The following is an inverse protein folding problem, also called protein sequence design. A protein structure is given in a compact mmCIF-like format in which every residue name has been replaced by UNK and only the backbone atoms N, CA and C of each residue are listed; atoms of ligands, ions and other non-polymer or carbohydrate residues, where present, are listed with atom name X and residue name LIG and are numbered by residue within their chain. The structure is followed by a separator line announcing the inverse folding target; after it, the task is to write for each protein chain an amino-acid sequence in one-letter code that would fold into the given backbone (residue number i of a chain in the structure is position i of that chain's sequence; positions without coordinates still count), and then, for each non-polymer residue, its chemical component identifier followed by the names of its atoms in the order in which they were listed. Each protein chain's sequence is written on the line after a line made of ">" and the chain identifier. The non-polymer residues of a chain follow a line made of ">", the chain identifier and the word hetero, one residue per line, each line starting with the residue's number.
data_IF_796845807224
#
_entry.id   IF_796845807224
#
_cell.length_a   1.000
_cell.length_b   1.000
_cell.length_c   1.000
_cell.angle_alpha   90.00
_cell.angle_beta   90.00
_cell.angle_gamma   90.00
#
_symmetry.space_group_name_H-M   'P 1'
#
loop_
_entity.id
_entity.type
_entity.pdbx_description
1 polymer ?
#
# COMPACT_ATOMS: atom_id res chain seq x y z
N UNK A 1 -34.63 -26.59 26.19
CA UNK A 1 -33.61 -25.59 26.25
C UNK A 1 -32.31 -26.13 25.60
N UNK A 2 -32.06 -27.97 26.28
CA UNK A 2 -30.36 -28.29 25.68
C UNK A 2 -30.76 -28.09 24.26
N UNK A 3 -31.47 -29.16 23.82
CA UNK A 3 -32.37 -29.27 22.32
C UNK A 3 -32.39 -27.84 21.05
N UNK A 4 -32.31 -26.77 22.05
CA UNK A 4 -31.97 -25.73 21.16
C UNK A 4 -31.00 -24.89 21.40
N UNK A 5 -30.17 -25.36 22.07
CA UNK A 5 -28.87 -24.90 22.15
C UNK A 5 -28.13 -25.81 21.28
N UNK A 6 -28.36 -27.34 21.25
CA UNK A 6 -27.82 -27.94 20.42
C UNK A 6 -28.06 -27.55 18.49
N UNK A 7 -29.32 -27.02 18.47
CA UNK A 7 -29.98 -27.09 17.08
C UNK A 7 -28.45 -25.78 17.00
N UNK A 8 -28.55 -24.48 17.46
CA UNK A 8 -27.73 -23.06 17.67
C UNK A 8 -26.43 -23.96 16.95
N UNK A 9 -25.69 -24.92 18.23
CA UNK A 9 -24.46 -25.35 17.21
C UNK A 9 -24.43 -25.60 16.20
N UNK A 10 -25.67 -26.26 15.73
CA UNK A 10 -25.30 -27.32 14.51
C UNK A 10 -25.86 -25.62 13.13
N UNK A 11 -26.40 -25.22 13.40
CA UNK A 11 -26.66 -23.82 13.06
C UNK A 11 -25.47 -23.37 12.83
N UNK A 12 -24.79 -22.83 13.60
CA UNK A 12 -23.33 -22.63 13.63
C UNK A 12 -22.10 -23.25 12.36
N UNK A 13 -22.40 -24.22 12.48
CA UNK A 13 -21.45 -25.27 11.87
C UNK A 13 -22.00 -25.84 10.34
N UNK A 14 -22.97 -25.44 9.97
CA UNK A 14 -23.60 -25.61 9.12
C UNK A 14 -23.39 -24.58 8.26
N UNK A 15 -23.12 -23.09 8.74
CA UNK A 15 -23.88 -22.12 7.83
C UNK A 15 -22.34 -21.31 7.83
N UNK A 16 -21.40 -22.16 8.11
CA UNK A 16 -19.88 -21.43 8.44
C UNK A 16 -19.23 -21.36 7.26
N UNK A 17 -19.00 -22.24 6.35
CA UNK A 17 -18.98 -22.45 5.09
C UNK A 17 -19.01 -21.70 3.88
N UNK A 18 -20.98 -21.63 3.91
CA UNK A 18 -21.51 -21.18 3.01
C UNK A 18 -21.08 -19.37 2.94
N UNK A 19 -21.65 -19.02 4.56
CA UNK A 19 -20.98 -17.72 4.40
C UNK A 19 -19.64 -17.48 4.25
N UNK A 20 -18.63 -17.74 4.60
CA UNK A 20 -16.80 -17.64 3.89
C UNK A 20 -17.32 -17.92 2.88
N UNK A 21 -17.61 -18.46 1.81
CA UNK A 21 -17.54 -18.53 0.60
C UNK A 21 -18.40 -17.43 -0.17
N UNK A 22 -19.74 -16.99 0.37
CA UNK A 22 -20.28 -15.56 0.02
C UNK A 22 -19.41 -14.70 0.29
N UNK A 23 -18.58 -14.30 1.41
CA UNK A 23 -17.81 -13.54 1.12
C UNK A 23 -16.29 -13.50 0.58
N UNK A 24 -15.96 -13.95 -0.14
CA UNK A 24 -15.02 -14.46 -0.86
C UNK A 24 -15.54 -13.92 -2.23
N UNK A 25 -16.87 -14.55 -2.53
CA UNK A 25 -16.89 -14.11 -4.00
C UNK A 25 -17.59 -12.37 -3.56
N UNK A 26 -18.55 -12.10 -2.65
CA UNK A 26 -18.50 -10.35 -2.60
C UNK A 26 -16.85 -9.52 -2.42
N UNK A 27 -16.18 -10.59 -2.14
CA UNK A 27 -14.88 -9.57 -2.16
C UNK A 27 -13.84 -9.28 -4.31
N UNK A 28 -14.04 -10.79 -4.55
CA UNK A 28 -14.16 -10.65 -5.60
C UNK A 28 -14.80 -9.52 -6.86
N UNK A 29 -15.93 -9.49 -6.64
CA UNK A 29 -17.29 -8.78 -7.39
C UNK A 29 -17.13 -7.09 -7.17
N UNK A 30 -16.53 -7.28 -5.75
CA UNK A 30 -16.09 -5.56 -5.44
C UNK A 30 -14.65 -5.65 -5.77
N UNK A 31 -14.08 -6.23 -6.25
CA UNK A 31 -12.29 -5.65 -6.88
C UNK A 31 -12.35 -5.84 -7.96
N UNK A 32 -13.37 -6.06 -9.26
CA UNK A 32 -13.53 -6.24 -10.10
C UNK A 32 -14.12 -5.09 -10.38
N UNK A 33 -15.07 -4.41 -9.73
CA UNK A 33 -15.73 -2.87 -9.97
C UNK A 33 -14.61 -2.32 -9.20
N UNK A 34 -14.29 -1.89 -8.03
CA UNK A 34 -13.20 -0.93 -7.75
C UNK A 34 -12.00 -1.12 -9.26
N UNK A 35 -11.44 -1.95 -9.61
CA UNK A 35 -10.47 -2.19 -10.74
C UNK A 35 -11.25 -1.80 -12.09
N UNK A 36 -12.25 -1.87 -12.51
CA UNK A 36 -13.35 -1.00 -14.22
C UNK A 36 -13.08 0.45 -13.20
N UNK A 37 -13.79 0.97 -11.82
CA UNK A 37 -13.23 2.49 -12.29
C UNK A 37 -12.27 2.88 -11.82
N UNK A 38 -11.34 2.25 -11.72
CA UNK A 38 -9.73 3.03 -11.62
C UNK A 38 -9.05 2.88 -13.03
N UNK A 39 -9.97 2.20 -14.09
CA UNK A 39 -9.58 2.24 -15.42
C UNK A 39 -10.11 2.69 -15.94
N UNK A 40 -11.58 3.28 -15.62
CA UNK A 40 -12.56 3.52 -17.06
C UNK A 40 -12.29 4.13 -18.18
N UNK A 41 -11.46 5.11 -18.11
CA UNK A 41 -10.84 5.90 -19.07
C UNK A 41 -10.32 4.89 -20.29
N UNK A 42 -9.65 3.74 -20.06
CA UNK A 42 -8.66 2.78 -20.74
C UNK A 42 -10.21 1.75 -21.43
N UNK A 43 -11.14 1.41 -20.03
CA UNK A 43 -12.96 0.78 -20.87
C UNK A 43 -13.43 1.50 -21.60
N UNK A 44 -13.44 2.87 -21.77
CA UNK A 44 -14.26 3.33 -22.71
C UNK A 44 -13.02 3.23 -23.93
N UNK A 45 -12.23 3.67 -23.49
CA UNK A 45 -11.20 4.29 -25.18
C UNK A 45 -11.06 2.82 -26.05
N UNK A 46 -10.99 1.47 -25.36
CA UNK A 46 -10.93 0.30 -25.67
C UNK A 46 -12.15 -0.82 -26.36
N UNK A 47 -13.26 0.18 -26.04
CA UNK A 47 -14.57 -0.47 -26.29
C UNK A 47 -14.98 -1.55 -25.31
N UNK A 48 -14.09 -2.21 -23.87
CA UNK A 48 -14.21 -2.78 -23.12
C UNK A 48 -14.98 -3.27 -22.21
N UNK A 49 -16.08 -1.74 -22.11
CA UNK A 49 -16.92 -2.11 -21.18
C UNK A 49 -17.58 -2.84 -20.99
N UNK A 50 -18.50 -3.16 -22.24
CA UNK A 50 -19.66 -3.91 -22.12
C UNK A 50 -18.60 -5.56 -21.85
N UNK A 51 -17.50 -6.33 -21.90
CA UNK A 51 -16.63 -7.50 -21.69
C UNK A 51 -16.76 -7.10 -20.21
N UNK A 52 -16.13 -6.26 -19.83
CA UNK A 52 -16.16 -6.27 -18.28
C UNK A 52 -16.97 -6.10 -17.32
N UNK A 53 -18.28 -5.71 -17.98
CA UNK A 53 -19.59 -5.52 -17.60
C UNK A 53 -20.23 -6.96 -17.53
N UNK A 54 -20.41 -8.00 -18.51
CA UNK A 54 -20.52 -9.45 -18.54
C UNK A 54 -19.59 -10.68 -17.44
N UNK A 55 -18.21 -9.92 -17.69
CA UNK A 55 -17.36 -10.38 -16.36
C UNK A 55 -17.94 -10.26 -14.75
N UNK A 56 -18.27 -8.84 -14.80
CA UNK A 56 -18.89 -8.77 -13.61
C UNK A 56 -20.11 -9.07 -12.94
N UNK A 57 -21.46 -9.23 -14.14
CA UNK A 57 -22.32 -9.68 -14.00
C UNK A 57 -22.25 -11.36 -13.45
N UNK A 58 -21.36 -12.17 -14.28
CA UNK A 58 -20.61 -13.46 -13.98
C UNK A 58 -20.34 -13.63 -12.37
N UNK A 59 -19.29 -12.62 -12.16
CA UNK A 59 -19.24 -12.90 -10.48
C UNK A 59 -20.35 -12.30 -9.68
N UNK A 60 -21.45 -11.33 -10.15
CA UNK A 60 -22.45 -10.81 -9.26
C UNK A 60 -23.22 -12.00 -8.99
N UNK A 61 -23.82 -12.84 -9.98
CA UNK A 61 -24.44 -14.14 -9.86
C UNK A 61 -24.03 -15.14 -9.32
N UNK A 62 -22.32 -15.58 -9.13
CA UNK A 62 -21.59 -16.34 -8.48
C UNK A 62 -22.62 -16.01 -6.91
N UNK A 63 -22.06 -15.02 -6.40
CA UNK A 63 -22.30 -14.26 -5.37
C UNK A 63 -23.57 -14.09 -4.79
N UNK A 64 -24.38 -13.73 -5.55
CA UNK A 64 -25.78 -14.11 -5.15
C UNK A 64 -26.54 -15.36 -5.08
N UNK A 65 -25.98 -16.37 -5.37
CA UNK A 65 -26.11 -18.27 -5.46
C UNK A 65 -25.53 -18.11 -4.26
N UNK A 66 -24.56 -18.08 -3.69
CA UNK A 66 -23.53 -18.11 -2.74
C UNK A 66 -24.23 -17.70 -1.56
N UNK A 67 -24.81 -15.99 -1.71
CA UNK A 67 -25.32 -15.23 -0.86
C UNK A 67 -26.90 -15.94 -0.74
N UNK A 68 -27.45 -16.90 -1.36
CA UNK A 68 -28.98 -17.23 -1.13
C UNK A 68 -28.40 -18.58 -0.34
N UNK A 69 -27.57 -19.69 -1.36
CA UNK A 69 -27.82 -20.50 0.15
C UNK A 69 -27.05 -20.32 1.30
N UNK A 70 -26.52 -19.29 1.51
CA UNK A 70 -25.57 -19.01 2.95
C UNK A 70 -27.28 -18.38 3.58
N UNK A 71 -27.94 -17.94 3.64
CA UNK A 71 -29.30 -17.66 3.76
C UNK A 71 -30.42 -18.50 4.17
N UNK A 72 -30.40 -19.27 2.77
CA UNK A 72 -31.15 -20.15 2.92
C UNK A 72 -31.02 -21.85 3.97
N UNK A 73 -29.45 -21.51 3.96
CA UNK A 73 -29.18 -22.54 5.35
C UNK A 73 -29.44 -21.80 6.80
N UNK A 74 -29.21 -20.78 6.67
CA UNK A 74 -29.56 -20.21 7.98
C UNK A 74 -30.94 -20.00 8.47
N UNK A 75 -31.72 -19.77 7.00
CA UNK A 75 -32.92 -19.42 7.21
C UNK A 75 -33.96 -20.63 7.69
N UNK A 76 -33.70 -21.54 7.21
CA UNK A 76 -33.87 -23.01 7.14
C UNK A 76 -34.11 -23.26 8.65
N UNK A 77 -32.87 -23.56 9.31
CA UNK A 77 -32.58 -23.73 10.61
C UNK A 77 -33.09 -23.31 11.50
N UNK A 78 -33.16 -21.42 11.52
CA UNK A 78 -33.95 -20.59 12.37
C UNK A 78 -35.30 -20.74 12.15
N UNK A 79 -36.42 -21.38 11.22
CA UNK A 79 -37.58 -21.81 10.91
C UNK A 79 -37.64 -22.92 11.62
N UNK A 80 -36.88 -24.10 11.63
CA UNK A 80 -36.88 -24.97 12.61
C UNK A 80 -36.88 -24.80 14.18
N UNK A 81 -35.87 -24.23 14.41
CA UNK A 81 -36.00 -23.72 15.95
C UNK A 81 -37.22 -22.86 16.22
N UNK A 82 -38.03 -22.00 15.06
CA UNK A 82 -39.42 -21.26 15.63
C UNK A 82 -40.07 -22.04 15.95
N UNK A 83 -40.32 -22.99 14.98
CA UNK A 83 -41.40 -24.30 15.16
C UNK A 83 -41.17 -24.87 16.24
N UNK A 84 -40.08 -25.34 16.57
CA UNK A 84 -39.87 -26.09 17.61
C UNK A 84 -40.13 -25.23 19.41
N UNK A 85 -40.08 -24.33 19.21
CA UNK A 85 -40.08 -23.39 20.40
C UNK A 85 -41.88 -23.09 20.44
N UNK A 86 -42.33 -22.67 18.65
CA UNK A 86 -43.83 -23.12 19.44
C UNK A 86 -44.66 -23.89 19.90
N UNK A 87 -43.94 -25.16 19.27
CA UNK A 87 -44.65 -26.76 19.58
C UNK A 87 -44.22 -26.82 20.97
N UNK A 88 -43.14 -26.47 21.78
CA UNK A 88 -42.50 -26.69 23.13
C UNK A 88 -43.31 -26.23 23.87
N UNK A 89 -43.85 -24.34 23.25
CA UNK A 89 -44.92 -23.95 24.58
C UNK A 89 -46.11 -23.95 23.92
N UNK A 90 -46.79 -24.70 23.06
CA UNK A 90 -47.78 -25.14 23.04
C UNK A 90 -48.33 -26.47 24.03
N UNK A 91 -46.80 -27.27 24.15
CA UNK A 91 -46.72 -28.28 24.91
C UNK A 91 -46.91 -27.82 26.47
N UNK A 92 -45.99 -27.18 26.83
CA UNK A 92 -46.61 -26.38 28.09
C UNK A 92 -47.86 -26.17 28.75
N UNK A 93 -48.26 -25.14 27.59
CA UNK A 93 -50.00 -24.46 27.69
C UNK A 93 -51.01 -25.93 27.98
N UNK A 94 -50.63 -27.19 27.04
CA UNK A 94 -51.42 -28.31 27.05
C UNK A 94 -51.36 -29.26 28.59
N UNK A 95 -50.01 -29.24 28.80
CA UNK A 95 -49.66 -30.00 30.27
C UNK A 95 -50.37 -29.43 31.16
N UNK A 96 -50.24 -27.45 31.29
CA UNK A 96 -50.73 -27.31 32.23
C UNK A 96 -52.13 -27.26 32.08
N UNK A 97 -52.96 -26.91 31.49
CA UNK A 97 -54.50 -27.19 31.12
C UNK A 97 -55.06 -28.76 31.50
N UNK A 98 -54.22 -29.49 31.27
CA UNK A 98 -54.33 -31.11 32.02
C UNK A 98 -54.09 -31.10 33.59
N UNK A 99 -53.20 -29.98 34.29
CA UNK A 99 -53.30 -30.66 35.96
C UNK A 99 -54.25 -29.56 36.32
N UNK A 100 -54.91 -28.71 35.80
CA UNK A 100 -55.85 -27.64 36.16
C UNK A 100 -57.07 -28.62 35.87
N UNK A 101 -57.41 -29.76 34.78
CA UNK A 101 -58.33 -30.26 34.75
C UNK A 101 -58.36 -31.61 35.81
N UNK A 102 -57.57 -32.22 36.47
CA UNK A 102 -57.02 -33.12 36.83
C UNK A 102 -57.12 -32.28 38.80
N UNK A 103 -57.46 -30.43 38.97
CA UNK A 103 -57.46 -30.17 40.16
C UNK A 103 -55.49 -30.39 40.86
N UNK A 104 -55.07 -30.56 40.13
CA UNK A 104 -53.50 -30.41 40.97
C UNK A 104 -52.60 -28.95 40.64
N UNK A 105 -53.49 -28.48 40.24
CA UNK A 105 -52.79 -26.90 39.65
C UNK A 105 -53.89 -25.78 39.59
N UNK A 106 -53.53 -24.26 39.91
CA UNK A 106 -54.83 -23.58 39.89
C UNK A 106 -54.20 -22.97 38.31
N UNK A 107 -55.69 -22.28 37.47
CA UNK A 107 -55.74 -21.36 36.62
C UNK A 107 -54.26 -20.55 36.38
N UNK A 108 -54.30 -20.08 37.12
CA UNK A 108 -53.19 -19.14 37.38
C UNK A 108 -52.06 -19.60 36.85
N UNK A 109 -51.34 -20.85 37.04
CA UNK A 109 -50.30 -21.76 36.41
C UNK A 109 -50.26 -22.23 35.30
N UNK A 110 -51.30 -22.02 34.54
CA UNK A 110 -51.31 -21.59 32.82
C UNK A 110 -50.99 -20.71 32.75
N UNK A 111 -50.98 -19.03 32.53
CA UNK A 111 -50.84 -17.84 32.48
C UNK A 111 -49.18 -17.95 32.90
N UNK A 112 -48.57 -18.35 34.70
CA UNK A 112 -47.41 -18.19 34.71
C UNK A 112 -46.69 -18.67 34.18
N UNK A 113 -47.01 -20.59 33.75
CA UNK A 113 -45.76 -20.93 32.86
C UNK A 113 -45.43 -20.64 32.09
N UNK A 114 -47.02 -20.24 30.85
CA UNK A 114 -46.61 -19.46 29.31
C UNK A 114 -45.63 -18.33 29.90
N UNK A 115 -46.17 -17.45 30.48
CA UNK A 115 -45.01 -16.29 30.66
C UNK A 115 -43.50 -16.59 31.00
N UNK A 116 -43.28 -17.46 31.63
CA UNK A 116 -42.19 -17.72 32.09
C UNK A 116 -41.54 -18.51 31.52
N UNK A 117 -41.96 -19.68 30.60
CA UNK A 117 -41.26 -20.41 29.02
C UNK A 117 -40.70 -19.24 28.23
N UNK A 118 -42.09 -18.42 28.21
CA UNK A 118 -41.70 -17.54 26.76
C UNK A 118 -40.29 -16.58 27.12
N UNK A 119 -40.77 -15.98 28.80
CA UNK A 119 -38.78 -15.31 28.78
C UNK A 119 -37.63 -15.87 29.16
N UNK A 120 -37.93 -17.42 29.53
CA UNK A 120 -37.04 -18.46 29.84
C UNK A 120 -36.46 -18.72 28.47
N UNK A 121 -36.90 -18.87 27.15
CA UNK A 121 -36.40 -18.78 26.00
C UNK A 121 -36.06 -17.55 24.97
N UNK A 122 -36.66 -16.49 25.54
CA UNK A 122 -36.04 -15.34 24.79
C UNK A 122 -34.90 -15.13 24.82
N UNK A 123 -33.46 -15.18 25.32
CA UNK A 123 -32.47 -15.21 25.62
C UNK A 123 -31.91 -16.07 24.20
N UNK A 124 -32.65 -17.41 23.75
CA UNK A 124 -31.92 -17.98 22.58
C UNK A 124 -32.76 -17.58 21.44
N UNK A 125 -33.56 -16.77 21.32
CA UNK A 125 -34.27 -16.16 20.17
C UNK A 125 -33.57 -15.21 19.76
N UNK A 126 -32.67 -14.42 20.47
CA UNK A 126 -32.22 -13.23 20.40
C UNK A 126 -30.57 -13.96 19.74
N UNK A 127 -29.97 -14.80 20.87
CA UNK A 127 -28.62 -15.67 20.36
C UNK A 127 -28.93 -15.77 18.54
N UNK A 128 -29.64 -16.36 18.30
CA UNK A 128 -30.09 -17.09 17.51
C UNK A 128 -30.48 -16.23 16.06
N UNK A 129 -31.31 -15.16 16.67
CA UNK A 129 -31.14 -13.65 15.36
C UNK A 129 -30.14 -12.89 15.32
N UNK A 130 -29.06 -12.68 16.09
CA UNK A 130 -27.64 -11.88 16.03
C UNK A 130 -26.72 -12.78 15.68
N UNK A 131 -26.76 -14.45 15.60
CA UNK A 131 -25.89 -15.17 15.53
C UNK A 131 -24.74 -15.06 14.05
N UNK A 132 -25.39 -14.48 12.66
CA UNK A 132 -24.55 -14.02 11.64
C UNK A 132 -23.90 -12.50 12.18
N UNK A 133 -23.88 -12.11 12.98
CA UNK A 133 -23.51 -10.88 13.12
C UNK A 133 -21.85 -11.04 13.96
N UNK A 134 -22.45 -11.89 15.34
CA UNK A 134 -21.40 -12.24 16.15
C UNK A 134 -20.48 -13.00 15.12
N UNK A 135 -20.75 -13.68 14.53
CA UNK A 135 -19.80 -14.59 13.41
C UNK A 135 -19.16 -13.37 12.55
N UNK A 136 -19.73 -12.64 11.88
CA UNK A 136 -18.88 -11.52 11.49
C UNK A 136 -17.97 -11.19 12.18
N UNK A 137 -17.84 -10.61 13.35
CA UNK A 137 -17.76 -9.80 14.26
C UNK A 137 -16.37 -10.54 14.76
N UNK A 138 -16.84 -11.98 15.62
CA UNK A 138 -15.86 -12.80 15.74
C UNK A 138 -14.30 -12.48 14.37
N UNK A 139 -14.46 -12.95 13.37
CA UNK A 139 -13.78 -13.29 11.95
C UNK A 139 -13.11 -12.23 11.78
N UNK A 140 -14.02 -10.89 12.11
CA UNK A 140 -12.82 -9.55 11.95
C UNK A 140 -11.98 -9.32 13.08
N UNK A 141 -12.63 -9.54 13.85
CA UNK A 141 -11.45 -9.47 15.01
C UNK A 141 -10.59 -10.72 15.02
N UNK A 142 -10.68 -11.73 14.62
CA UNK A 142 -9.60 -12.53 13.94
C UNK A 142 -8.23 -11.76 13.04
N UNK A 143 -9.10 -11.37 12.29
CA UNK A 143 -8.03 -10.42 10.61
C UNK A 143 -7.36 -9.81 11.82
N UNK A 144 -7.86 -8.74 12.57
CA UNK A 144 -7.48 -7.48 13.25
C UNK A 144 -6.30 -8.47 13.95
N UNK A 145 -6.90 -9.03 14.80
CA UNK A 145 -5.44 -9.72 15.50
C UNK A 145 -4.51 -10.00 14.86
N UNK A 146 -4.78 -10.89 13.87
CA UNK A 146 -3.46 -11.35 13.28
C UNK A 146 -2.90 -10.24 12.64
N UNK A 147 -3.84 -9.34 12.28
CA UNK A 147 -2.72 -8.31 11.52
C UNK A 147 -1.64 -7.20 12.70
N UNK A 148 -2.31 -7.21 14.02
CA UNK A 148 -1.28 -6.67 15.29
C UNK A 148 -0.58 -7.26 15.52
N UNK A 149 -0.65 -8.40 15.09
CA UNK A 149 0.40 -9.56 15.79
C UNK A 149 1.53 -9.52 14.90
N UNK A 150 1.02 -9.23 13.38
CA UNK A 150 2.01 -9.35 12.39
C UNK A 150 2.79 -8.19 12.11
N UNK A 151 2.23 -6.98 12.76
CA UNK A 151 3.55 -5.72 13.07
C UNK A 151 4.10 -5.74 14.56
N UNK A 152 5.71 -5.67 13.94
CA UNK A 152 6.76 -5.97 14.43
C UNK A 152 6.53 -4.99 15.92
N UNK A 153 6.93 -5.39 17.57
CA UNK A 153 6.75 -4.62 18.12
C UNK A 153 8.11 -3.21 17.81
N UNK A 154 7.63 -2.18 18.26
CA UNK A 154 8.16 -0.59 17.99
C UNK A 154 9.30 -1.11 19.19
N UNK A 155 10.48 -1.28 18.58
CA UNK A 155 11.69 -1.53 19.55
C UNK A 155 11.59 -0.47 20.74
N UNK A 156 12.04 0.02 21.76
CA UNK A 156 12.13 1.23 22.63
C UNK A 156 13.28 2.25 21.25
N UNK A 157 11.87 3.37 21.66
CA UNK A 157 12.64 4.48 20.77
C UNK A 157 14.04 5.07 21.48
N UNK A 158 15.24 5.27 20.98
CA UNK A 158 16.01 5.42 21.20
C UNK A 158 16.43 7.33 20.91
N UNK A 159 16.14 8.77 21.63
CA UNK A 159 16.08 9.42 21.39
C UNK A 159 17.67 10.23 20.61
N UNK A 160 17.63 9.39 19.02
CA UNK A 160 18.93 9.31 18.66
C UNK A 160 18.94 11.12 17.69
N UNK A 161 20.33 11.43 17.77
CA UNK A 161 20.75 12.82 16.76
C UNK A 161 20.21 12.93 15.42
N UNK A 162 19.95 14.32 15.14
CA UNK A 162 19.76 14.22 13.77
C UNK A 162 20.69 14.67 12.92
N UNK A 163 20.30 13.48 12.00
CA UNK A 163 21.36 13.09 10.66
C UNK A 163 22.31 14.05 10.56
N UNK A 164 23.66 14.28 10.05
CA UNK A 164 24.22 15.32 9.47
C UNK A 164 25.21 15.16 8.17
N UNK A 165 25.76 13.57 8.69
CA UNK A 165 26.92 13.18 8.03
C UNK A 165 27.06 12.49 6.99
N UNK A 166 26.62 11.14 7.34
CA UNK A 166 26.65 10.56 6.37
C UNK A 166 25.51 9.08 6.14
N UNK A 167 25.67 8.45 4.64
CA UNK A 167 24.65 7.28 4.30
C UNK A 167 25.42 6.33 4.42
N UNK A 168 25.21 5.77 4.96
CA UNK A 168 25.99 4.06 4.77
C UNK A 168 24.87 2.53 4.56
N UNK A 169 25.60 2.27 3.50
CA UNK A 169 24.92 0.90 3.23
C UNK A 169 26.04 -0.55 2.98
N UNK A 170 25.53 -1.38 4.25
CA UNK A 170 26.54 -2.64 4.42
C UNK A 170 26.04 -3.59 4.24
N UNK A 171 26.59 -4.58 2.94
CA UNK A 171 25.99 -5.93 2.77
C UNK A 171 24.47 -6.02 2.08
N UNK A 172 24.00 -4.89 1.73
CA UNK A 172 22.01 -5.26 1.60
C UNK A 172 21.80 -6.27 0.66
N UNK A 173 21.03 -7.11 1.51
CA UNK A 173 20.40 -7.74 0.41
C UNK A 173 18.60 -7.66 0.21
N UNK A 174 17.81 -7.09 -1.04
CA UNK A 174 16.43 -6.98 -0.97
C UNK A 174 15.78 -8.16 -1.13
N UNK A 175 14.71 -8.68 -0.52
CA UNK A 175 13.98 -9.80 -1.06
C UNK A 175 11.99 -8.80 -1.01
N UNK A 176 11.34 -8.36 -1.73
CA UNK A 176 10.17 -7.70 -2.19
C UNK A 176 9.54 -8.37 -0.70
N UNK A 177 8.63 -7.59 -0.10
CA UNK A 177 7.34 -8.18 0.56
C UNK A 177 6.39 -8.82 -0.06
N UNK A 178 6.63 -10.16 0.22
CA UNK A 178 5.55 -11.47 -0.17
C UNK A 178 6.24 -12.75 -1.56
N UNK A 179 7.42 -12.06 -1.82
CA UNK A 179 8.14 -12.92 -2.61
C UNK A 179 9.15 -13.47 -1.66
N UNK A 180 10.20 -14.54 -2.37
CA UNK A 180 11.52 -15.61 -1.77
C UNK A 180 12.58 -15.37 -2.84
N UNK A 181 12.30 -14.57 -4.04
CA UNK A 181 13.28 -14.18 -4.84
C UNK A 181 14.35 -12.77 -4.52
N UNK A 182 15.58 -13.01 -4.38
CA UNK A 182 16.85 -11.92 -3.84
C UNK A 182 16.47 -10.78 -4.82
N UNK A 183 16.04 -9.68 -4.96
CA UNK A 183 16.15 -8.76 -6.17
C UNK A 183 17.52 -7.77 -6.21
N UNK A 184 17.94 -7.85 -5.01
CA UNK A 184 19.35 -6.75 -4.46
C UNK A 184 20.16 -8.04 -3.90
N UNK A 185 21.65 -8.28 -4.25
CA UNK A 185 22.04 -8.43 -3.74
C UNK A 185 23.61 -8.19 -3.01
N UNK A 186 24.05 -7.90 -1.76
CA UNK A 186 24.91 -7.57 -1.55
C UNK A 186 25.80 -6.57 -1.85
N UNK A 187 24.59 -5.28 -1.84
CA UNK A 187 24.81 -4.11 -2.19
C UNK A 187 25.51 -2.99 -0.76
N UNK A 188 26.82 -2.51 -1.19
CA UNK A 188 27.61 -1.82 -0.43
C UNK A 188 28.12 -0.49 -0.91
N UNK A 189 27.95 0.73 -0.65
CA UNK A 189 28.60 1.82 -0.29
C UNK A 189 28.26 3.01 0.20
N UNK A 190 28.80 4.26 0.29
CA UNK A 190 28.45 4.83 1.14
C UNK A 190 28.86 6.68 1.03
N UNK A 191 27.75 7.45 1.05
CA UNK A 191 27.95 8.77 0.97
C UNK A 191 27.75 9.70 2.04
N UNK A 192 28.65 11.18 1.68
CA UNK A 192 29.09 12.20 2.93
C UNK A 192 27.96 12.91 2.86
N UNK A 193 27.57 14.11 3.73
CA UNK A 193 26.67 14.98 3.35
C UNK A 193 26.72 15.65 1.74
N UNK A 194 26.26 16.31 1.38
CA UNK A 194 26.54 16.88 0.53
C UNK A 194 26.24 16.37 -1.00
N UNK A 195 27.05 14.91 -1.06
CA UNK A 195 27.19 13.96 -2.20
C UNK A 195 25.22 13.86 -2.98
N UNK A 196 25.88 14.00 -4.58
CA UNK A 196 24.79 13.36 -4.96
C UNK A 196 25.10 12.37 -5.62
N UNK A 197 23.81 10.76 -5.83
CA UNK A 197 24.29 9.71 -6.48
C UNK A 197 22.93 9.67 -7.42
N UNK A 198 24.08 9.25 -8.47
CA UNK A 198 22.84 9.03 -9.82
C UNK A 198 22.85 7.06 -9.61
N UNK A 199 21.38 6.57 -9.89
CA UNK A 199 21.63 5.26 -9.94
C UNK A 199 21.41 4.72 -10.79
N UNK A 200 21.94 4.11 -11.66
CA UNK A 200 21.52 3.83 -13.44
C UNK A 200 21.86 2.34 -13.72
N UNK A 201 20.73 1.97 -14.49
CA UNK A 201 20.71 0.23 -15.18
C UNK A 201 19.80 0.14 -15.75
N UNK A 202 19.72 -1.07 -16.27
CA UNK A 202 18.40 -1.51 -17.56
C UNK A 202 17.32 -1.37 -16.65
N UNK A 203 16.32 -1.93 -16.91
CA UNK A 203 15.09 -1.90 -16.50
C UNK A 203 15.33 -3.48 -15.62
N UNK A 204 14.30 -3.63 -14.49
CA UNK A 204 14.31 -4.58 -13.91
C UNK A 204 15.85 -4.70 -12.79
N UNK A 205 16.93 -3.90 -13.18
CA UNK A 205 17.59 -4.56 -12.39
C UNK A 205 18.07 -4.55 -10.59
N UNK A 206 16.88 -3.66 -10.33
CA UNK A 206 16.79 -3.42 -8.37
C UNK A 206 16.68 -2.05 -8.32
N UNK A 207 16.83 -1.01 -9.08
CA UNK A 207 17.27 0.15 -8.68
C UNK A 207 16.01 0.69 -7.59
N UNK A 208 14.75 0.40 -8.39
CA UNK A 208 13.45 0.77 -7.26
C UNK A 208 13.42 0.20 -5.97
N UNK A 209 13.98 -1.37 -5.92
CA UNK A 209 14.13 -1.99 -4.68
C UNK A 209 14.78 -1.48 -3.76
N UNK A 210 15.95 -1.41 -4.07
CA UNK A 210 16.98 -0.71 -3.59
C UNK A 210 16.17 1.25 -3.17
N UNK A 211 15.82 1.87 -3.73
CA UNK A 211 15.67 3.20 -3.26
C UNK A 211 14.71 2.42 -2.55
N UNK A 212 13.52 1.91 -2.27
CA UNK A 212 12.81 1.68 -1.04
C UNK A 212 13.52 1.03 0.40
N UNK A 213 14.63 0.14 -0.09
CA UNK A 213 15.22 0.10 1.35
C UNK A 213 16.04 1.24 2.07
N UNK A 214 16.72 2.19 1.23
CA UNK A 214 17.12 3.39 1.40
C UNK A 214 16.02 4.64 2.17
N UNK A 215 15.33 4.43 1.63
CA UNK A 215 14.45 5.11 2.69
C UNK A 215 13.36 4.46 3.62
N UNK A 216 13.44 3.43 4.10
CA UNK A 216 13.00 2.08 5.46
C UNK A 216 12.02 1.62 4.79
N UNK A 217 11.35 1.71 3.70
CA UNK A 217 9.70 1.33 2.86
C UNK A 217 10.21 -0.55 3.18
N UNK A 218 11.14 -0.69 2.71
CA UNK A 218 11.30 -2.41 2.77
C UNK A 218 12.41 -2.46 3.56
N UNK A 219 12.55 -3.64 4.52
CA UNK A 219 13.35 -3.53 5.37
C UNK A 219 14.39 -4.88 4.77
N UNK A 220 15.66 -4.85 4.55
CA UNK A 220 16.53 -5.23 4.13
C UNK A 220 16.48 -6.95 4.66
N UNK A 221 16.51 -7.96 3.81
CA UNK A 221 16.64 -9.39 4.13
C UNK A 221 18.03 -9.81 5.40
N UNK A 222 19.15 -8.76 5.01
CA UNK A 222 20.38 -9.24 5.06
C UNK A 222 21.53 -7.85 4.78
N UNK A 223 22.04 -7.37 5.94
CA UNK A 223 23.18 -6.34 5.64
C UNK A 223 21.64 -5.18 6.56
N UNK A 224 22.60 -3.81 6.32
CA UNK A 224 22.09 -2.65 7.38
C UNK A 224 22.44 -1.51 6.29
N UNK A 225 21.34 -0.57 6.15
CA UNK A 225 20.89 1.01 5.92
C UNK A 225 20.98 1.51 6.76
N UNK A 226 22.41 2.66 7.10
CA UNK A 226 22.15 3.72 8.25
C UNK A 226 22.96 5.36 8.02
N UNK A 227 22.43 5.93 9.18
CA UNK A 227 22.29 7.64 9.08
C UNK A 227 22.93 7.81 10.13
N UNK A 228 24.08 8.54 10.11
CA UNK A 228 25.19 7.94 11.35
C UNK A 228 25.83 7.79 12.11
N UNK A 229 25.87 5.94 11.41
CA UNK A 229 25.84 5.05 12.12
C UNK A 229 24.83 4.38 13.12
N UNK A 230 23.74 5.15 12.76
CA UNK A 230 22.41 4.27 13.59
C UNK A 230 21.85 3.77 11.76
N UNK A 231 21.20 2.43 12.44
CA UNK A 231 20.43 1.54 11.00
C UNK A 231 19.01 2.19 11.43
N UNK A 232 17.95 2.15 10.10
CA UNK A 232 16.95 3.00 9.96
C UNK A 232 15.68 1.64 10.88
N UNK A 233 15.87 0.69 11.21
CA UNK A 233 15.42 0.18 12.11
C UNK A 233 15.23 0.36 13.82
N UNK A 234 16.31 1.66 14.02
CA UNK A 234 16.43 2.20 15.08
C UNK A 234 15.70 3.24 15.39
N UNK A 235 15.23 3.99 14.47
CA UNK A 235 14.52 5.45 14.04
C UNK A 235 12.86 5.28 14.07
N UNK A 236 12.08 6.00 14.74
CA UNK A 236 10.63 5.84 14.81
C UNK A 236 10.36 6.27 13.18
N UNK A 237 9.10 5.48 12.92
CA UNK A 237 9.01 6.32 11.40
C UNK A 237 8.71 7.38 11.32
N UNK A 238 7.98 8.41 12.07
CA UNK A 238 7.87 9.38 12.47
C UNK A 238 8.77 10.79 12.50
N UNK A 239 9.85 10.19 13.27
CA UNK A 239 11.15 10.86 13.57
C UNK A 239 12.13 10.66 11.80
N UNK A 240 12.62 9.75 11.78
CA UNK A 240 13.22 9.47 10.38
C UNK A 240 12.51 10.12 9.63
N UNK A 241 11.00 10.42 9.09
CA UNK A 241 10.35 10.51 7.96
C UNK A 241 10.64 12.40 7.85
N UNK A 242 11.36 13.22 9.09
CA UNK A 242 11.51 14.38 9.02
C UNK A 242 12.64 14.88 8.42
N UNK A 243 13.82 13.34 8.22
CA UNK A 243 15.05 13.48 7.64
C UNK A 243 14.64 12.88 6.24
N UNK A 244 13.97 12.19 6.46
CA UNK A 244 13.52 11.71 4.55
C UNK A 244 12.42 12.69 3.23
N UNK A 245 13.33 12.91 2.57
CA UNK A 245 12.54 13.34 1.21
C UNK A 245 12.28 12.02 0.27
N UNK A 246 10.74 11.62 -0.42
CA UNK A 246 10.90 11.14 -1.06
C UNK A 246 10.06 10.96 -2.32
N UNK A 247 10.48 11.10 -3.48
CA UNK A 247 9.23 11.62 -4.51
C UNK A 247 9.29 9.89 -4.84
N UNK A 248 7.90 8.95 -4.98
CA UNK A 248 8.39 7.79 -6.04
C UNK A 248 7.94 8.02 -7.34
N UNK A 249 8.44 6.72 -7.94
CA UNK A 249 8.02 6.60 -9.70
C UNK A 249 6.33 6.98 -9.72
N UNK A 250 5.33 6.36 -9.22
CA UNK A 250 4.10 6.72 -9.04
C UNK A 250 3.93 7.58 -8.50
N UNK A 251 3.27 9.03 -8.74
CA UNK A 251 3.09 10.08 -7.37
C UNK A 251 1.91 9.51 -7.38
N UNK A 252 1.53 9.73 -5.82
CA UNK A 252 0.02 9.87 -5.67
C UNK A 252 0.08 10.88 -4.19
N UNK A 253 -0.88 11.61 -4.53
CA UNK A 253 -1.32 12.82 -3.71
C UNK A 253 -2.22 12.49 -3.06
N UNK A 254 -2.61 12.54 -1.75
CA UNK A 254 -3.73 12.25 -0.68
C UNK A 254 -4.67 13.38 -0.99
N UNK A 255 -5.97 12.96 -0.82
CA UNK A 255 -6.86 13.85 -0.51
C UNK A 255 -6.87 15.15 0.63
N UNK A 256 -7.03 16.40 -0.10
CA UNK A 256 -6.92 17.69 0.37
C UNK A 256 -5.95 19.14 -0.21
N UNK A 257 -5.86 19.80 0.25
CA UNK A 257 -5.12 21.01 -0.12
C UNK A 257 -3.60 20.32 -0.57
N UNK A 258 -3.02 21.32 -1.88
CA UNK A 258 -2.14 21.68 -2.35
C UNK A 258 -1.07 21.78 -1.32
N UNK A 259 -1.30 22.73 0.32
CA UNK A 259 -0.64 22.97 1.02
C UNK A 259 -0.36 22.03 1.70
N UNK A 260 -1.53 21.03 2.38
CA UNK A 260 -1.31 19.98 3.15
C UNK A 260 -0.41 18.63 2.32
N UNK A 261 -0.67 18.80 1.04
CA UNK A 261 0.43 18.28 0.57
C UNK A 261 1.87 18.22 0.69
N UNK A 262 2.25 19.29 0.19
CA UNK A 262 3.63 19.94 0.66
C UNK A 262 4.19 19.86 1.85
N UNK A 263 2.97 20.13 2.91
CA UNK A 263 3.66 20.01 4.41
C UNK A 263 3.35 19.00 4.91
N UNK A 264 2.93 17.47 4.27
CA UNK A 264 2.99 16.22 4.61
C UNK A 264 1.67 16.03 5.78
N UNK A 265 1.13 16.61 5.52
CA UNK A 265 0.09 16.79 6.68
C UNK A 265 0.51 17.22 8.32
N UNK A 266 1.64 18.25 8.31
CA UNK A 266 1.84 18.16 9.42
C UNK A 266 0.88 19.86 10.00
N UNK A 267 0.71 19.32 11.17
CA UNK A 267 -0.27 20.53 12.18
C UNK A 267 0.57 21.59 12.43
N UNK A 268 1.85 21.56 12.30
CA UNK A 268 2.83 22.77 12.51
C UNK A 268 3.49 23.29 11.69
N UNK A 269 3.02 23.12 10.53
CA UNK A 269 3.78 23.37 9.51
C UNK A 269 3.64 25.02 9.32
N UNK A 270 4.19 25.85 8.75
CA UNK A 270 4.44 27.21 8.65
C UNK A 270 4.18 27.05 7.04
N UNK A 271 3.63 28.69 6.91
CA UNK A 271 3.09 29.09 5.36
C UNK A 271 4.86 29.65 4.69
N UNK A 272 5.43 29.86 5.33
CA UNK A 272 6.74 30.10 4.84
C UNK A 272 7.36 28.80 4.39
N UNK A 273 7.35 27.74 5.36
CA UNK A 273 8.07 26.32 5.16
C UNK A 273 7.65 26.20 3.95
N UNK A 274 6.17 26.01 3.80
CA UNK A 274 5.11 25.83 2.50
C UNK A 274 5.64 26.09 1.31
N UNK A 275 6.17 27.37 1.15
CA UNK A 275 6.08 28.37 0.36
C UNK A 275 7.71 28.15 -0.29
N UNK A 276 8.41 27.75 0.77
CA UNK A 276 9.84 27.63 0.64
C UNK A 276 10.28 26.85 -0.27
N UNK A 277 9.49 25.53 -0.23
CA UNK A 277 9.37 23.95 -0.23
C UNK A 277 8.93 24.22 -2.05
N UNK A 278 8.04 24.60 -2.33
CA UNK A 278 7.20 25.28 -3.31
C UNK A 278 8.55 25.97 -4.26
N UNK A 279 8.85 26.87 -3.86
CA UNK A 279 9.85 27.71 -4.59
C UNK A 279 10.98 26.59 -5.31
N UNK A 280 11.30 26.15 -4.04
CA UNK A 280 12.85 24.82 -4.19
C UNK A 280 12.26 24.02 -5.43
N UNK A 281 11.16 24.04 -5.70
CA UNK A 281 10.77 22.21 -5.99
C UNK A 281 10.05 22.83 -7.58
N UNK A 282 10.15 24.87 -7.79
CA UNK A 282 9.87 25.44 -8.81
C UNK A 282 8.23 25.16 -9.19
N UNK A 283 7.19 25.45 -7.91
CA UNK A 283 6.11 25.11 -8.17
C UNK A 283 5.23 26.12 -8.02
N UNK A 284 5.89 26.99 -7.42
CA UNK A 284 5.16 28.38 -6.82
C UNK A 284 4.28 29.12 -7.55
N UNK A 285 4.94 29.49 -8.94
CA UNK A 285 4.22 30.61 -9.82
C UNK A 285 2.93 29.48 -10.30
N UNK A 286 3.24 28.46 -10.78
CA UNK A 286 1.67 27.18 -10.77
C UNK A 286 0.94 27.30 -9.82
N UNK A 287 1.18 26.81 -8.98
CA UNK A 287 0.51 27.18 -7.74
C UNK A 287 -0.46 28.26 -7.39
N UNK A 288 -0.02 29.80 -7.22
CA UNK A 288 -0.38 31.02 -7.42
C UNK A 288 -1.34 31.11 -8.70
N UNK A 289 -1.55 30.59 -9.27
CA UNK A 289 -2.23 30.39 -10.63
C UNK A 289 -3.05 29.92 -10.56
N UNK A 290 -3.22 28.87 -9.68
CA UNK A 290 -4.57 27.68 -9.66
C UNK A 290 -5.89 28.78 -8.94
N UNK A 291 -6.63 28.61 -8.79
CA UNK A 291 -8.36 29.35 -8.39
C UNK A 291 -8.14 29.82 -6.83
N UNK A 292 -7.49 28.61 -6.45
CA UNK A 292 -7.84 28.70 -4.71
C UNK A 292 -6.23 28.81 -4.44
N UNK A 293 -5.09 28.82 -4.98
CA UNK A 293 -3.80 29.05 -4.80
C UNK A 293 -3.41 27.52 -4.15
N UNK A 294 -2.67 27.94 -2.87
CA UNK A 294 -2.42 26.64 -2.04
C UNK A 294 -3.60 26.17 -1.12
N UNK A 295 -4.55 26.66 -1.18
CA UNK A 295 -5.52 26.11 -0.60
C UNK A 295 -6.85 25.36 -1.76
N UNK A 296 -5.96 25.16 -2.83
CA UNK A 296 -7.13 24.33 -3.74
C UNK A 296 -7.09 23.14 -3.62
N UNK A 297 -7.99 22.03 -3.55
CA UNK A 297 -8.40 20.97 -3.55
C UNK A 297 -7.85 19.87 -4.71
N UNK A 298 -7.29 19.02 -3.90
CA UNK A 298 -6.86 18.09 -4.99
C UNK A 298 -7.34 16.76 -5.61
N UNK A 299 -8.20 16.38 -4.58
CA UNK A 299 -9.12 15.41 -4.62
C UNK A 299 -8.27 13.95 -4.66
N UNK A 300 -9.37 13.13 -4.40
CA UNK A 300 -8.95 11.36 -4.27
C UNK A 300 -7.84 11.23 -5.57
N UNK A 301 -6.43 10.72 -5.02
CA UNK A 301 -5.20 10.47 -5.91
C UNK A 301 -4.83 12.04 -6.64
N UNK A 302 -5.18 13.36 -6.57
CA UNK A 302 -4.86 13.81 -7.40
C UNK A 302 -5.61 14.53 -8.08
N UNK A 303 -6.41 14.01 -8.77
CA UNK A 303 -7.24 13.81 -10.15
C UNK A 303 -7.46 15.39 -10.12
N UNK A 304 -7.30 16.46 -9.74
CA UNK A 304 -7.48 17.87 -10.22
C UNK A 304 -6.11 18.32 -10.46
N UNK A 305 -5.37 17.59 -10.62
CA UNK A 305 -3.81 18.11 -11.41
C UNK A 305 -2.91 17.39 -12.21
N UNK A 306 -2.54 17.95 -13.01
CA UNK A 306 -1.70 16.72 -14.61
C UNK A 306 -0.76 16.06 -13.75
N UNK A 307 -0.40 14.82 -14.48
CA UNK A 307 0.87 14.16 -14.17
C UNK A 307 2.27 15.32 -13.56
N UNK A 308 2.55 16.17 -14.56
CA UNK A 308 3.46 16.70 -14.47
C UNK A 308 3.22 17.74 -13.48
N UNK A 309 2.47 18.94 -13.20
CA UNK A 309 1.72 19.28 -11.68
C UNK A 309 2.10 18.26 -10.80
N UNK A 310 1.09 17.25 -10.41
CA UNK A 310 1.24 16.38 -9.63
C UNK A 310 2.77 16.01 -8.83
N UNK A 311 3.79 15.78 -10.03
CA UNK A 311 5.48 15.83 -9.85
C UNK A 311 5.89 16.66 -9.00
N UNK A 312 5.62 18.29 -9.34
CA UNK A 312 5.87 19.10 -9.47
C UNK A 312 5.60 19.14 -7.48
N UNK A 313 4.17 18.93 -7.06
CA UNK A 313 4.08 19.03 -6.00
C UNK A 313 4.81 18.89 -4.81
N UNK A 314 4.35 16.57 -5.60
CA UNK A 314 5.50 15.88 -4.59
C UNK A 314 6.68 16.18 -4.88
N UNK A 315 7.34 16.30 -5.16
CA UNK A 315 9.11 17.19 -5.52
C UNK A 315 8.83 18.47 -4.23
N UNK A 316 8.03 19.34 -4.01
CA UNK A 316 8.09 20.24 -3.35
C UNK A 316 7.51 19.04 -1.77
N UNK A 317 6.75 18.16 -1.86
CA UNK A 317 6.87 17.51 -0.39
C UNK A 317 7.98 17.14 -0.08
N UNK A 318 8.54 16.25 -0.76
CA UNK A 318 10.13 15.17 -0.89
C UNK A 318 11.17 16.47 -0.41
N UNK A 319 10.66 17.91 -0.47
CA UNK A 319 12.13 18.57 -0.09
C UNK A 319 11.56 19.63 1.48
N UNK A 320 10.33 19.32 1.79
CA UNK A 320 9.56 19.88 2.46
C UNK A 320 10.36 19.67 3.95
N UNK A 321 10.55 20.74 4.94
CA UNK A 321 11.49 20.77 5.96
C UNK A 321 13.09 20.18 6.11
N UNK A 322 13.62 20.50 4.50
CA UNK A 322 15.42 21.07 4.22
C UNK A 322 15.46 19.06 5.21
N UNK A 323 15.40 17.87 4.46
CA UNK A 323 15.58 16.34 4.96
C UNK A 323 17.12 16.21 4.33
N UNK A 324 17.19 15.68 5.20
CA UNK A 324 19.33 15.48 4.90
C UNK A 324 19.04 14.16 4.04
N UNK A 325 18.40 13.21 3.96
CA UNK A 325 18.51 12.15 2.79
C UNK A 325 17.28 12.27 2.35
N UNK A 326 17.04 12.85 0.78
CA UNK A 326 16.57 12.73 -0.62
C UNK A 326 16.65 11.67 -1.26
N UNK A 327 15.29 11.30 -1.75
CA UNK A 327 15.56 9.72 -2.87
C UNK A 327 14.50 10.14 -3.53
N UNK A 328 14.51 10.50 -5.13
CA UNK A 328 14.20 10.48 -6.41
C UNK A 328 14.14 9.44 -6.97
N UNK A 329 13.31 9.20 -7.26
CA UNK A 329 13.03 8.09 -8.49
C UNK A 329 12.14 8.40 -9.51
N UNK A 330 13.06 8.20 -10.30
CA UNK A 330 12.63 8.70 -12.11
C UNK A 330 12.09 10.11 -11.93
N UNK A 331 12.45 10.84 -11.38
CA UNK A 331 12.06 12.73 -10.64
C UNK A 331 11.42 13.34 -12.68
N UNK A 332 11.81 12.96 -13.51
CA UNK A 332 12.00 13.71 -14.58
C UNK A 332 10.75 12.66 -15.84
N UNK A 333 10.16 11.73 -15.29
CA UNK A 333 9.17 10.90 -16.55
C UNK A 333 7.79 12.08 -16.56
N UNK A 334 7.88 12.92 -16.17
CA UNK A 334 6.39 13.65 -16.21
C UNK A 334 6.80 15.12 -16.20
N UNK A 335 8.17 15.70 -16.43
CA UNK A 335 8.23 17.13 -16.49
C UNK A 335 8.46 17.49 -17.75
N UNK A 336 8.81 18.80 -18.05
CA UNK A 336 9.02 19.47 -19.17
C UNK A 336 10.57 20.45 -19.05
N UNK A 337 10.75 20.88 -20.37
CA UNK A 337 12.43 21.57 -20.02
C UNK A 337 12.68 22.15 -18.87
N UNK A 338 11.49 23.27 -18.35
CA UNK A 338 11.48 24.22 -17.21
C UNK A 338 11.41 23.44 -15.87
N UNK A 339 10.53 22.22 -16.00
CA UNK A 339 10.67 21.33 -14.96
C UNK A 339 12.38 20.47 -14.18
N UNK A 340 12.49 20.00 -15.30
CA UNK A 340 14.08 19.42 -15.57
C UNK A 340 14.83 20.31 -14.82
N UNK A 341 14.78 21.79 -15.28
CA UNK A 341 15.70 22.56 -14.88
C UNK A 341 15.48 23.28 -13.39
N UNK A 342 14.19 22.92 -12.67
CA UNK A 342 14.06 23.47 -11.51
C UNK A 342 14.13 22.14 -10.81
N UNK A 343 13.95 21.03 -11.29
CA UNK A 343 14.56 19.54 -10.75
C UNK A 343 15.87 19.67 -10.40
N UNK A 344 16.54 20.24 -11.19
CA UNK A 344 18.57 20.64 -11.67
C UNK A 344 18.81 21.19 -10.55
N UNK A 345 18.16 22.63 -10.32
CA UNK A 345 18.29 23.65 -9.27
C UNK A 345 18.21 23.10 -7.87
N UNK A 346 16.77 22.51 -8.12
CA UNK A 346 16.94 21.66 -6.43
C UNK A 346 17.59 20.83 -6.01
N UNK A 347 18.10 19.27 -6.19
CA UNK A 347 18.86 18.57 -6.31
C UNK A 347 20.65 19.76 -6.00
N UNK A 348 20.43 20.53 -6.86
CA UNK A 348 21.82 21.18 -6.90
C UNK A 348 21.98 22.42 -4.93
N UNK A 349 20.96 23.19 -4.97
CA UNK A 349 20.18 23.33 -3.47
C UNK A 349 20.44 22.78 -2.64
N UNK A 350 19.75 21.66 -2.19
CA UNK A 350 19.81 20.55 -1.24
C UNK A 350 21.42 19.84 -1.42
N UNK A 351 21.97 19.61 -1.97
CA UNK A 351 23.05 19.44 -1.82
C UNK A 351 24.33 20.26 -1.04
N UNK A 352 24.22 21.52 -1.65
CA UNK A 352 24.68 22.58 -0.96
C UNK A 352 24.31 22.57 0.66
N UNK A 353 23.31 22.48 0.71
CA UNK A 353 22.77 22.28 2.28
C UNK A 353 23.57 21.91 3.27
N UNK A 354 23.78 20.58 2.48
CA UNK A 354 24.56 19.24 3.38
C UNK A 354 23.42 18.25 3.06
N UNK A 355 22.47 17.99 2.20
CA UNK A 355 21.29 16.76 2.11
C UNK A 355 22.49 15.71 1.35
N UNK A 356 22.26 14.69 1.60
CA UNK A 356 22.42 13.31 0.54
C UNK A 356 21.29 13.35 -0.50
N UNK A 357 21.33 13.54 -1.29
CA UNK A 357 20.87 12.67 -2.63
C UNK A 357 20.93 11.67 -3.45
N UNK A 358 20.05 11.02 -3.43
CA UNK A 358 19.93 9.74 -4.81
C UNK A 358 18.39 10.10 -5.25
N UNK A 359 19.58 9.89 -6.74
CA UNK A 359 18.46 9.95 -7.97
C UNK A 359 18.79 8.40 -8.94
N UNK A 360 17.17 8.27 -9.30
CA UNK A 360 17.19 7.04 -10.28
C UNK A 360 16.87 7.80 -11.24
N UNK A 361 18.24 7.74 -12.49
CA UNK A 361 17.39 8.50 -13.90
C UNK A 361 17.72 7.12 -14.97
N UNK A 362 17.05 7.51 -16.13
CA UNK A 362 16.95 6.57 -16.94
C UNK A 362 17.65 7.71 -18.31
N UNK A 363 17.69 9.24 -18.03
CA UNK A 363 18.03 9.91 -18.59
C UNK A 363 19.35 10.93 -18.66
N UNK A 364 20.03 10.96 -19.77
CA UNK A 364 21.58 12.32 -18.82
C UNK A 364 20.90 13.10 -18.18
N UNK A 365 20.33 13.91 -17.90
CA UNK A 365 20.07 15.02 -17.40
C UNK A 365 19.48 14.70 -16.06
N UNK A 366 19.13 13.80 -15.91
CA UNK A 366 18.70 13.37 -14.40
C UNK A 366 19.64 13.33 -14.02
N UNK A 367 21.11 12.99 -13.95
CA UNK A 367 22.34 12.88 -13.66
C UNK A 367 23.16 13.73 -13.58
N UNK A 368 22.94 15.00 -14.24
CA UNK A 368 23.39 16.17 -14.51
C UNK A 368 24.07 17.17 -12.91
N UNK A 369 23.29 17.01 -11.90
CA UNK A 369 23.34 17.50 -10.55
C UNK A 369 23.65 16.75 -9.38
N UNK A 370 24.39 15.23 -10.21
CA UNK A 370 24.57 14.44 -9.23
C UNK A 370 26.55 14.07 -9.53
N UNK A 371 27.44 13.79 -8.01
CA UNK A 371 28.61 13.98 -8.64
C UNK A 371 29.51 12.38 -8.22
N UNK A 372 28.50 11.16 -7.86
CA UNK A 372 28.51 9.90 -7.63
C UNK A 372 27.74 9.48 -8.65
N UNK A 373 28.08 8.01 -9.08
CA UNK A 373 27.57 7.12 -9.75
C UNK A 373 27.15 6.03 -8.79
N UNK A 374 26.39 5.13 -9.03
CA UNK A 374 26.04 3.66 -8.35
C UNK A 374 25.60 2.66 -10.25
N UNK A 375 26.49 1.88 -10.75
CA UNK A 375 25.51 0.95 -11.67
C UNK A 375 24.85 -0.10 -11.32
N UNK A 376 24.04 -0.16 -11.39
CA UNK A 376 23.00 -1.46 -10.84
C UNK A 376 22.97 -2.82 -12.03
N UNK A 377 23.49 -3.98 -12.18
CA UNK A 377 22.94 -4.70 -13.01
C UNK A 377 22.59 -6.00 -12.74
N UNK A 378 21.63 -6.76 -12.70
CA UNK A 378 21.29 -8.16 -12.29
C UNK A 378 21.09 -7.96 -10.94
N UNK A 379 20.47 -7.25 -10.11
CA UNK A 379 20.47 -6.94 -8.93
C UNK A 379 21.56 -6.74 -8.16
N UNK A 380 23.18 -6.59 -8.71
CA UNK A 380 24.33 -6.33 -7.84
C UNK A 380 25.17 -4.95 -8.49
N UNK A 381 25.93 -3.82 -7.59
CA UNK A 381 26.43 -3.24 -7.81
C UNK A 381 27.50 -3.51 -8.76
N UNK A 382 27.57 -2.71 -10.02
CA UNK A 382 28.72 -3.39 -10.89
C UNK A 382 29.72 -2.17 -10.69
N UNK A 383 29.64 -1.48 -10.06
CA UNK A 383 30.60 0.24 -10.46
C UNK A 383 29.98 1.23 -9.58
N UNK A 384 30.65 1.82 -8.35
CA UNK A 384 30.09 2.68 -7.61
C UNK A 384 31.38 3.96 -7.48
N UNK A 385 30.92 5.40 -7.77
CA UNK A 385 32.34 6.01 -7.83
C UNK A 385 32.00 7.10 -8.42
N UNK A 386 33.32 8.47 -8.33
CA UNK A 386 33.06 9.34 -8.50
C UNK A 386 32.34 9.31 -10.53
N UNK A 387 31.22 10.19 -10.28
CA UNK A 387 30.65 10.05 -11.91
C UNK A 387 31.68 9.97 -13.22
N UNK A 388 32.42 10.56 -13.42
CA UNK A 388 33.48 11.06 -15.01
C UNK A 388 34.28 9.53 -14.74
N UNK A 389 34.59 9.09 -13.33
CA UNK A 389 35.39 7.56 -13.69
C UNK A 389 34.36 6.57 -14.16
N UNK A 390 33.03 6.50 -13.25
CA UNK A 390 31.87 5.34 -13.44
C UNK A 390 31.73 5.59 -15.24
N UNK A 391 31.50 6.59 -15.68
CA UNK A 391 30.95 7.21 -16.57
C UNK A 391 31.90 6.32 -17.83
N UNK A 392 33.23 6.50 -17.53
CA UNK A 392 34.38 6.17 -18.29
C UNK A 392 34.43 4.99 -18.38
N UNK A 393 34.33 4.09 -17.44
CA UNK A 393 34.05 2.37 -17.40
C UNK A 393 32.79 1.90 -17.92
N UNK A 394 31.84 2.87 -18.37
CA UNK A 394 30.88 1.97 -18.70
C UNK A 394 31.03 2.32 -19.97
N UNK A 395 31.62 3.10 -20.86
CA UNK A 395 31.63 4.00 -22.21
C UNK A 395 32.81 2.64 -22.51
N UNK A 396 33.51 2.39 -22.16
CA UNK A 396 34.58 1.61 -22.52
C UNK A 396 34.21 0.12 -22.51
N UNK A 397 33.08 -0.59 -21.93
CA UNK A 397 32.31 -1.79 -21.84
C UNK A 397 31.39 -1.61 -23.28
N UNK A 398 31.47 -0.68 -23.54
CA UNK A 398 30.11 -0.62 -24.69
C UNK A 398 30.50 -0.11 -26.36
N UNK A 399 31.92 0.14 -26.16
CA UNK A 399 32.78 0.38 -26.91
C UNK A 399 32.35 -0.99 -28.15
N UNK A 400 32.05 -0.82 -29.56
CA UNK A 400 32.13 -1.80 -30.57
C UNK A 400 33.58 -2.64 -30.77
N UNK A 401 33.37 -4.31 -30.54
CA UNK A 401 34.54 -5.03 -31.03
C UNK A 401 34.76 -4.04 -32.17
N UNK A 402 36.31 -3.71 -32.35
CA UNK A 402 37.32 -3.62 -33.11
C UNK A 402 36.68 -3.75 -34.95
N UNK A 403 36.50 -2.95 -35.61
CA UNK A 403 36.41 -2.87 -37.20
C UNK A 403 37.15 -4.53 -37.28
N UNK A 404 36.12 -5.52 -37.97
CA UNK A 404 36.46 -6.74 -39.24
C UNK A 404 37.61 -6.50 -39.84
N UNK A 405 39.04 -6.43 -39.51
CA UNK A 405 39.61 -6.16 -41.14
C UNK A 405 39.19 -7.31 -42.37
N UNK A 406 38.38 -6.70 -43.49
CA UNK A 406 37.87 -7.03 -44.58
C UNK A 406 39.40 -7.11 -45.08
N UNK A 407 40.00 -8.52 -45.21
CA UNK A 407 40.81 -9.17 -46.24
C UNK A 407 40.44 -9.14 -47.36
N UNK A 408 40.92 -7.92 -48.18
CA UNK A 408 40.64 -7.78 -49.69
C UNK A 408 41.75 -9.23 -50.26
N UNK A 409 41.07 -10.37 -50.65
CA UNK A 409 41.78 -11.16 -51.60
C UNK A 409 42.16 -10.76 -53.00
N UNK A 410 43.00 -10.14 -53.20
CA UNK A 410 43.77 -9.20 -54.33
C UNK A 410 44.64 -10.58 -54.75
N UNK A 411 44.14 -11.96 -55.90
CA UNK A 411 44.94 -12.47 -55.94
C UNK A 411 44.90 -13.97 -57.08
N UNK A 412 43.56 -13.06 -57.91
CA UNK A 412 43.66 -14.54 -59.36
C UNK A 412 44.53 -13.67 -60.23
N UNK A 413 45.66 -14.63 -60.50
CA UNK A 413 46.20 -14.40 -61.85
C UNK A 413 45.77 -15.11 -62.96
N UNK A 414 45.48 -14.62 -64.16
CA UNK A 414 45.35 -15.08 -65.07
C UNK A 414 46.40 -16.28 -65.51
N UNK A 415 45.89 -17.59 -65.65
CA UNK A 415 46.88 -18.48 -66.89
C UNK A 415 45.87 -19.13 -67.05
#
# INVERSE_FOLDING_TARGET
>A
AIILVTLTIITEYMSRAPAREAMGLAARRNDLAATSRRNAEVLVAMGMSGRLTRRWSEANEKYLAGNQRASDVAGGLGAIAKVMRMTLQSAVLAVGAYLVINQEATAGVIIAGSILSARALAPVDLAIAHWKGFVAARQSWHRLNRLLESLPAQPPQTLLQSPSKRLSVEGVSIVPPGDQKIIVQDASFALEAGNGLGVIGPSGSGKSSLIRALVGVWQPARGKVRLDGAALDQWSSDVLGRHIGYLPQDVELFAGSVAQNICRFDPEATSQGIIAAAKEAGVHDMIIKMREGYDTQIGEQGTALSAGQAQRVALARALYGDPFLIVLDEPNSNLDTEGDEALTRAVRGARERGAIVVVVAHRPVGIEAVDMLLVLKDGRVQAFGPKEAVLGQVLQRVAPPSPIKIVSDAGVAKS
#
